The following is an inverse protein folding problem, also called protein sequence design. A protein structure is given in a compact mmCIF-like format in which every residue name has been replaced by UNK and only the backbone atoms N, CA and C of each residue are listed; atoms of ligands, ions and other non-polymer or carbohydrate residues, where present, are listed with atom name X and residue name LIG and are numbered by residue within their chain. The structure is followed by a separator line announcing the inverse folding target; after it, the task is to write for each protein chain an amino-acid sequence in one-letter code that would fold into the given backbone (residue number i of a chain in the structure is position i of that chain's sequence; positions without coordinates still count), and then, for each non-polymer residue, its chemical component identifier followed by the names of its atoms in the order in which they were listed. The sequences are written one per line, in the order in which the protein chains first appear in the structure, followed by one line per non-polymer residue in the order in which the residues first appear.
data_IF_630072640548
#
_entry.id   IF_630072640548
#
_cell.length_a   1.000
_cell.length_b   1.000
_cell.length_c   1.000
_cell.angle_alpha   90.00
_cell.angle_beta   90.00
_cell.angle_gamma   90.00
#
_symmetry.space_group_name_H-M   'P 1'
#
loop_
_entity.id
_entity.type
_entity.pdbx_description
1 polymer ?
#
# COMPACT_ATOMS: atom_id res chain seq x y z
N UNK A 1 3.27 -4.73 -15.33
CA UNK A 1 3.03 -3.39 -14.49
C UNK A 1 3.28 -2.14 -15.62
N UNK A 2 5.11 -1.94 -15.33
CA UNK A 2 5.83 -1.00 -16.03
C UNK A 2 5.57 -0.68 -17.65
N UNK A 3 5.61 -2.01 -18.36
CA UNK A 3 5.81 -2.15 -19.44
C UNK A 3 3.91 -1.50 -19.68
N UNK A 4 2.99 -2.19 -18.83
CA UNK A 4 1.67 -1.32 -19.67
C UNK A 4 1.59 0.15 -19.32
N UNK A 5 1.99 0.53 -18.12
CA UNK A 5 2.17 1.92 -18.10
C UNK A 5 2.74 2.72 -19.50
N UNK A 6 3.92 1.90 -19.79
CA UNK A 6 4.93 2.65 -20.53
C UNK A 6 3.75 2.57 -21.77
N UNK A 7 3.75 1.54 -22.46
CA UNK A 7 2.54 1.69 -23.27
C UNK A 7 1.62 2.45 -23.39
N UNK A 8 0.65 2.52 -22.29
CA UNK A 8 -0.21 3.66 -22.29
C UNK A 8 0.31 4.50 -22.11
N UNK A 9 1.24 5.52 -21.78
CA UNK A 9 1.87 5.99 -22.04
C UNK A 9 2.29 6.95 -23.18
N UNK A 10 2.78 5.73 -24.32
CA UNK A 10 3.05 6.23 -25.72
C UNK A 10 1.77 6.32 -26.74
N UNK A 11 0.84 5.93 -26.21
CA UNK A 11 -0.24 6.15 -26.82
C UNK A 11 -1.10 7.13 -26.21
N UNK A 12 -0.96 7.80 -25.49
CA UNK A 12 -1.61 9.61 -25.02
C UNK A 12 -0.71 10.50 -25.88
N UNK A 13 -0.91 10.88 -26.58
CA UNK A 13 -0.64 12.07 -26.54
C UNK A 13 -0.17 13.47 -25.77
N UNK A 14 -0.32 13.06 -24.43
CA UNK A 14 -0.49 13.91 -23.24
C UNK A 14 0.61 13.31 -22.40
N UNK A 15 1.67 14.69 -22.09
CA UNK A 15 2.76 14.11 -21.33
C UNK A 15 2.19 14.32 -19.66
N UNK A 16 2.23 12.96 -19.15
CA UNK A 16 1.93 13.22 -17.58
C UNK A 16 3.57 12.94 -17.04
N UNK A 17 3.52 14.19 -15.70
CA UNK A 17 4.88 14.20 -15.07
C UNK A 17 4.88 13.51 -13.92
N UNK A 18 3.35 12.95 -13.41
CA UNK A 18 3.86 11.69 -12.04
C UNK A 18 3.16 10.94 -12.77
N UNK A 19 3.01 9.91 -11.75
CA UNK A 19 2.11 8.43 -11.86
C UNK A 19 1.64 7.74 -10.40
N UNK A 20 0.84 8.28 -10.00
CA UNK A 20 0.03 8.15 -9.06
C UNK A 20 -0.74 6.86 -8.48
N UNK A 21 -0.25 5.80 -7.68
CA UNK A 21 -0.75 5.26 -7.24
C UNK A 21 -1.81 5.16 -6.10
N UNK A 22 -2.72 4.64 -6.12
CA UNK A 22 -4.20 4.78 -4.79
C UNK A 22 -3.91 4.41 -3.54
N UNK A 23 -4.14 4.79 -2.59
CA UNK A 23 -3.97 4.40 -1.31
C UNK A 23 -5.32 3.41 -0.82
N UNK A 24 -4.88 2.40 -0.49
CA UNK A 24 -5.86 1.37 0.41
C UNK A 24 -5.54 1.20 1.29
N UNK A 25 -6.43 0.87 2.76
CA UNK A 25 -5.78 1.02 4.50
C UNK A 25 -5.87 -0.52 4.24
N UNK A 26 -5.20 -1.29 5.29
CA UNK A 26 -5.29 -2.57 5.65
C UNK A 26 -4.85 -2.23 7.13
N UNK A 27 -6.01 -2.35 8.02
CA UNK A 27 -6.63 -1.55 9.41
C UNK A 27 -6.35 -2.89 10.65
N UNK A 28 -5.86 -2.56 11.35
CA UNK A 28 -5.57 -3.80 12.57
C UNK A 28 -7.27 -4.05 12.86
N UNK A 29 -7.27 -5.44 13.08
CA UNK A 29 -8.70 -5.65 13.85
C UNK A 29 -8.94 -5.28 15.63
N UNK A 30 -9.70 -4.46 15.86
CA UNK A 30 -10.01 -4.45 17.42
C UNK A 30 -11.34 -5.30 17.61
N UNK A 31 -10.90 -6.11 18.68
CA UNK A 31 -12.01 -7.35 19.15
C UNK A 31 -11.92 -8.62 18.80
N UNK A 32 -13.07 -9.75 18.49
CA UNK A 32 -13.19 -10.95 18.51
C UNK A 32 -12.32 -11.11 17.01
N UNK A 33 -12.52 -10.32 16.06
CA UNK A 33 -11.43 -10.82 14.75
C UNK A 33 -10.08 -11.15 15.04
N UNK A 34 -9.08 -10.15 15.85
CA UNK A 34 -8.13 -10.52 15.93
C UNK A 34 -7.40 -11.75 16.03
N UNK A 35 -8.38 -12.25 17.05
CA UNK A 35 -8.04 -13.66 17.47
C UNK A 35 -8.34 -15.07 16.67
N UNK A 36 -9.26 -14.45 15.67
CA UNK A 36 -9.35 -15.99 14.86
C UNK A 36 -8.12 -15.70 13.64
N UNK A 37 -7.78 -14.14 13.36
CA UNK A 37 -6.90 -13.98 12.46
C UNK A 37 -5.22 -14.39 13.22
N UNK A 38 -5.31 -14.36 14.23
CA UNK A 38 -4.03 -14.99 15.28
C UNK A 38 -4.04 -16.47 15.03
N UNK A 39 -4.70 -17.24 15.29
CA UNK A 39 -5.20 -18.55 15.30
C UNK A 39 -4.73 -18.92 13.65
N UNK A 40 -4.99 -18.02 13.06
CA UNK A 40 -5.50 -18.57 11.48
C UNK A 40 -3.48 -17.64 11.22
N UNK A 41 -2.87 -17.23 11.32
CA UNK A 41 -2.05 -16.90 11.30
C UNK A 41 -0.54 -17.94 11.77
N UNK A 42 -1.15 -18.18 13.35
CA UNK A 42 -0.43 -19.56 13.56
C UNK A 42 -0.18 -20.55 12.95
N UNK A 43 -1.52 -21.27 12.47
CA UNK A 43 -1.83 -22.18 11.95
C UNK A 43 -0.84 -22.25 10.27
N UNK A 44 -0.36 -20.98 10.00
CA UNK A 44 0.38 -20.67 8.44
C UNK A 44 1.97 -20.43 9.26
N UNK A 45 2.51 -20.70 10.05
CA UNK A 45 3.74 -20.49 10.93
C UNK A 45 4.43 -19.22 10.14
N UNK A 46 3.51 -17.97 10.31
CA UNK A 46 3.49 -16.44 9.90
C UNK A 46 4.02 -16.08 11.67
N UNK A 47 5.57 -15.51 11.78
CA UNK A 47 5.93 -15.02 13.19
C UNK A 47 5.05 -13.41 13.63
N UNK A 48 4.64 -13.69 14.45
CA UNK A 48 3.77 -12.06 15.10
C UNK A 48 3.90 -10.86 14.56
N UNK A 49 6.03 -10.69 14.76
CA UNK A 49 6.29 -9.50 14.47
C UNK A 49 6.44 -9.56 13.13
N UNK A 50 6.17 -10.37 12.11
CA UNK A 50 5.80 -9.78 10.62
C UNK A 50 4.51 -9.14 10.54
N UNK A 51 4.05 -8.20 11.00
CA UNK A 51 2.81 -7.23 11.01
C UNK A 51 2.04 -7.51 9.26
N UNK A 52 2.97 -7.15 8.60
CA UNK A 52 2.30 -6.45 6.99
C UNK A 52 1.72 -8.19 6.47
N UNK A 53 2.47 -9.73 7.03
CA UNK A 53 1.96 -10.87 6.66
C UNK A 53 0.73 -11.20 7.50
N UNK A 54 0.55 -10.87 8.77
CA UNK A 54 -0.38 -11.24 9.28
C UNK A 54 -1.58 -10.44 9.39
N UNK A 55 -1.74 -9.09 8.90
CA UNK A 55 -2.35 -8.46 8.70
C UNK A 55 -3.10 -8.56 6.98
N UNK A 56 -3.63 -9.80 6.68
CA UNK A 56 -4.15 -9.24 4.64
C UNK A 56 -5.29 -8.91 4.28
N UNK A 57 -6.37 -8.28 5.87
CA UNK A 57 -7.59 -7.36 5.10
C UNK A 57 -7.41 -6.33 4.99
N UNK A 58 -7.71 -5.66 4.11
CA UNK A 58 -7.31 -4.24 3.42
C UNK A 58 -8.66 -4.10 2.98
N UNK A 59 -9.27 -2.88 3.12
CA UNK A 59 -11.04 -1.75 3.00
C UNK A 59 -10.49 -2.00 1.75
N UNK A 60 -12.60 -2.42 1.46
CA UNK A 60 -12.77 -2.68 0.30
C UNK A 60 -12.91 -0.69 -0.58
N UNK A 61 -12.50 -0.01 0.13
CA UNK A 61 -12.81 1.19 -0.03
C UNK A 61 -11.36 2.10 -0.95
N UNK A 62 -10.89 2.45 -1.56
CA UNK A 62 -9.62 3.28 -1.74
C UNK A 62 -9.82 5.01 -1.71
N UNK A 63 -8.94 5.11 -1.02
CA UNK A 63 -8.93 7.29 -0.48
C UNK A 63 -9.07 7.74 -2.49
N UNK A 64 -9.77 8.89 -1.54
CA UNK A 64 -10.46 9.70 -3.32
C UNK A 64 -9.07 9.96 -3.72
N UNK A 65 -9.51 9.90 -5.13
CA UNK A 65 -8.76 10.00 -6.07
C UNK A 65 -7.28 11.57 -5.63
N UNK A 66 -6.44 11.53 -6.06
CA UNK A 66 -5.21 12.45 -5.90
C UNK A 66 -4.85 12.61 -3.89
N UNK A 67 -5.80 11.75 -2.95
CA UNK A 67 -5.65 11.58 -1.91
C UNK A 67 -4.54 10.72 -1.41
N UNK A 68 -3.59 10.69 -0.52
CA UNK A 68 -2.77 9.83 -0.10
C UNK A 68 -1.60 9.36 -0.85
N UNK A 69 -1.95 9.23 -2.28
CA UNK A 69 -1.46 8.66 -3.34
C UNK A 69 0.40 8.92 -2.98
N UNK A 70 0.62 7.65 -3.32
CA UNK A 70 2.44 7.55 -3.49
C UNK A 70 2.28 7.35 -4.69
N UNK A 71 3.83 8.62 -5.64
CA UNK A 71 3.59 8.74 -7.07
C UNK A 71 5.15 8.34 -7.37
N UNK A 72 5.22 7.87 -8.52
CA UNK A 72 6.55 7.87 -9.49
C UNK A 72 6.79 9.53 -10.35
N UNK A 73 8.05 9.82 -10.27
CA UNK A 73 7.89 11.27 -11.15
C UNK A 73 8.92 11.18 -12.18
N UNK A 74 8.45 12.03 -13.48
CA UNK A 74 9.50 12.20 -14.18
C UNK A 74 10.19 13.04 -14.19
N UNK A 75 11.41 12.58 -13.90
CA UNK A 75 12.94 13.77 -13.42
C UNK A 75 13.14 14.81 -14.42
N UNK A 76 12.84 14.31 -16.08
CA UNK A 76 12.60 15.50 -16.89
C UNK A 76 11.87 16.79 -16.43
N UNK A 77 10.86 16.92 -16.15
CA UNK A 77 9.41 17.34 -15.87
C UNK A 77 9.41 18.03 -14.81
N UNK A 78 9.36 17.12 -13.64
CA UNK A 78 9.42 17.59 -12.63
C UNK A 78 10.51 18.52 -11.76
N UNK A 79 9.99 19.90 -11.23
CA UNK A 79 11.33 20.85 -10.62
C UNK A 79 11.21 20.52 -9.05
N UNK A 80 10.18 20.35 -8.49
CA UNK A 80 10.32 20.07 -6.80
C UNK A 80 8.84 19.18 -6.65
N UNK A 81 9.05 18.24 -5.84
CA UNK A 81 8.31 17.48 -5.58
C UNK A 81 8.23 17.31 -3.77
N UNK A 82 6.87 16.98 -3.28
CA UNK A 82 6.78 16.29 -1.67
C UNK A 82 6.95 14.47 -2.28
N UNK A 83 6.99 13.77 -0.67
CA UNK A 83 7.25 12.73 -1.59
C UNK A 83 5.68 11.95 -1.98
N UNK A 84 4.92 12.41 -1.80
CA UNK A 84 3.24 12.06 -2.35
C UNK A 84 3.23 12.89 -3.64
N UNK A 85 3.48 13.81 -4.06
CA UNK A 85 2.89 14.25 -5.35
C UNK A 85 3.90 15.67 -5.85
N UNK A 86 3.99 16.05 -7.48
CA UNK A 86 4.86 16.80 -7.48
C UNK A 86 4.41 18.29 -7.27
N UNK A 87 5.21 19.27 -6.54
CA UNK A 87 5.02 20.50 -6.12
C UNK A 87 4.87 21.45 -7.27
N UNK A 88 5.81 21.60 -7.75
CA UNK A 88 6.19 21.96 -9.43
C UNK A 88 6.94 21.53 -10.59
N UNK A 89 6.58 21.92 -12.04
CA UNK A 89 6.86 21.29 -12.93
C UNK A 89 7.40 22.45 -13.98
N UNK A 90 8.15 22.16 -15.14
CA UNK A 90 8.32 23.19 -16.19
C UNK A 90 7.50 23.29 -17.23
N UNK A 91 6.58 22.30 -17.19
CA UNK A 91 5.02 23.14 -17.17
C UNK A 91 3.96 22.96 -16.06
N UNK A 92 2.67 22.37 -17.17
CA UNK A 92 1.59 22.06 -16.10
C UNK A 92 2.03 20.92 -15.39
N UNK A 93 2.13 20.93 -14.40
CA UNK A 93 2.23 18.88 -13.50
C UNK A 93 1.03 18.33 -13.70
N UNK A 94 0.92 16.82 -14.18
CA UNK A 94 -0.28 16.47 -14.58
C UNK A 94 -0.25 14.88 -14.23
N UNK A 95 -0.83 14.33 -13.05
CA UNK A 95 -0.57 13.16 -12.50
C UNK A 95 -1.05 12.08 -13.32
N UNK A 96 -0.87 10.98 -13.71
CA UNK A 96 -2.04 9.82 -14.28
C UNK A 96 -2.40 9.10 -13.23
N UNK A 97 -3.44 8.61 -12.68
CA UNK A 97 -3.84 7.75 -11.55
C UNK A 97 -3.84 6.22 -12.26
N UNK A 98 -2.74 5.11 -11.54
CA UNK A 98 -2.61 3.96 -11.65
C UNK A 98 -3.77 3.00 -11.56
N UNK A 99 -4.53 3.05 -12.39
CA UNK A 99 -5.40 1.71 -12.23
C UNK A 99 -5.41 1.02 -11.24
N UNK A 100 -5.85 1.03 -10.44
CA UNK A 100 -6.05 -0.07 -8.99
C UNK A 100 -5.66 -1.85 -9.19
N UNK A 101 -5.89 -2.36 -10.40
CA UNK A 101 -6.37 -3.77 -10.66
C UNK A 101 -4.52 -3.86 -11.50
N UNK A 102 -4.08 -2.35 -11.46
CA UNK A 102 -1.89 -2.86 -11.64
C UNK A 102 -1.45 -2.13 -11.15
N UNK A 103 -1.72 -1.30 -9.96
CA UNK A 103 -1.07 -1.22 -9.01
C UNK A 103 -1.95 -0.58 -7.85
N UNK A 104 -1.56 -0.73 -6.63
CA UNK A 104 -1.65 0.20 -5.40
C UNK A 104 -1.05 0.61 -4.37
N UNK A 105 -1.11 1.46 -3.47
CA UNK A 105 -0.11 1.70 -2.08
C UNK A 105 -1.10 1.07 -0.91
N UNK A 106 -0.24 -0.30 -0.61
CA UNK A 106 -0.59 -0.47 0.34
C UNK A 106 -0.61 0.09 2.25
N UNK A 107 -1.64 0.67 2.75
CA UNK A 107 -0.52 1.53 3.72
C UNK A 107 -1.11 0.76 5.01
N UNK A 108 -0.26 -0.26 6.11
CA UNK A 108 -0.90 -0.86 7.36
C UNK A 108 -0.98 0.37 8.28
N UNK A 109 -2.00 0.18 9.49
CA UNK A 109 -2.17 0.68 10.52
C UNK A 109 -3.23 0.30 11.41
N UNK A 110 -2.64 0.38 11.90
CA UNK A 110 -3.50 0.51 14.04
C UNK A 110 -4.95 0.86 13.53
N UNK A 111 -5.46 1.83 13.30
CA UNK A 111 -6.04 3.06 13.20
C UNK A 111 -6.30 3.72 12.09
N UNK A 112 -7.46 4.55 11.57
CA UNK A 112 -7.54 5.79 10.91
C UNK A 112 -7.36 6.52 11.26
N UNK A 113 -6.41 7.59 10.80
CA UNK A 113 -5.96 9.00 10.72
C UNK A 113 -7.12 9.94 10.97
N UNK A 114 -6.90 11.31 11.56
CA UNK A 114 -7.51 12.63 12.06
C UNK A 114 -8.71 12.40 10.66
N UNK A 115 -7.98 12.82 9.98
CA UNK A 115 -8.27 13.66 8.08
C UNK A 115 -9.92 12.64 7.97
N UNK A 116 -9.62 11.15 7.91
CA UNK A 116 -10.10 10.25 7.82
C UNK A 116 -11.42 9.67 8.94
N UNK A 117 -11.58 10.59 9.87
CA UNK A 117 -12.41 9.66 10.88
C UNK A 117 -13.64 10.02 10.86
N UNK A 118 -14.26 10.83 10.31
CA UNK A 118 -15.86 10.68 9.79
C UNK A 118 -16.10 9.16 8.81
N UNK A 119 -15.22 9.28 7.60
CA UNK A 119 -15.21 8.20 6.66
C UNK A 119 -14.72 6.49 7.21
N UNK A 120 -14.21 6.88 8.51
CA UNK A 120 -13.12 5.84 8.77
C UNK A 120 -14.43 4.52 9.26
N UNK A 121 -15.26 5.00 10.14
CA UNK A 121 -15.99 3.94 10.66
C UNK A 121 -17.26 3.47 9.20
N UNK A 122 -17.63 4.14 8.11
CA UNK A 122 -18.48 3.63 7.53
C UNK A 122 -17.65 3.41 6.03
N UNK A 123 -16.80 3.30 5.48
CA UNK A 123 -16.29 3.27 4.31
C UNK A 123 -15.27 2.24 4.59
N UNK A 124 -14.09 2.83 5.82
CA UNK A 124 -12.64 2.08 5.50
C UNK A 124 -12.76 1.27 6.42
N UNK A 125 -13.41 0.71 7.63
CA UNK A 125 -13.76 -0.50 8.40
C UNK A 125 -14.96 -1.46 8.03
N UNK A 126 -16.01 -1.44 7.78
CA UNK A 126 -17.18 -1.74 7.46
C UNK A 126 -17.10 -3.12 6.64
N UNK A 127 -16.33 -3.04 5.42
CA UNK A 127 -15.97 -3.65 4.46
C UNK A 127 -14.74 -4.16 3.95
N UNK A 128 -14.38 -4.98 4.70
CA UNK A 128 -13.08 -6.06 4.45
C UNK A 128 -13.07 -7.17 3.00
N UNK A 129 -12.07 -6.83 2.46
CA UNK A 129 -11.34 -7.62 1.65
C UNK A 129 -10.09 -8.38 1.83
N UNK A 130 -10.18 -9.59 1.39
CA UNK A 130 -8.73 -10.43 1.95
C UNK A 130 -8.11 -10.24 0.57
N UNK A 131 -6.68 -10.00 1.02
CA UNK A 131 -5.70 -9.65 0.27
C UNK A 131 -4.79 -10.76 0.58
N UNK A 132 -4.17 -12.03 0.09
CA UNK A 132 -3.12 -12.34 0.62
C UNK A 132 -1.99 -12.38 -0.83
N UNK A 133 -1.56 -11.53 -1.30
CA UNK A 133 -0.83 -10.80 -2.35
C UNK A 133 0.51 -10.68 -1.50
N UNK A 134 0.79 -10.61 -0.39
CA UNK A 134 2.33 -10.50 0.25
C UNK A 134 2.56 -11.69 0.49
N UNK A 135 1.91 -12.55 0.45
CA UNK A 135 1.81 -14.27 0.63
C UNK A 135 2.89 -14.60 -0.53
N UNK A 136 2.83 -14.41 -1.24
CA UNK A 136 3.93 -14.83 -2.56
C UNK A 136 5.43 -14.62 -2.19
N UNK A 137 5.87 -14.03 -1.22
CA UNK A 137 6.96 -13.68 -0.59
C UNK A 137 7.16 -14.45 0.71
N UNK A 138 6.22 -14.92 1.46
CA UNK A 138 5.90 -15.10 2.54
C UNK A 138 7.04 -16.09 3.09
N UNK A 139 7.55 -17.03 2.63
CA UNK A 139 8.92 -17.66 2.53
C UNK A 139 10.15 -16.96 2.88
N UNK A 140 10.21 -16.30 2.26
CA UNK A 140 11.46 -15.99 1.79
C UNK A 140 11.79 -14.41 2.45
N UNK A 141 10.40 -13.73 2.88
CA UNK A 141 10.78 -12.94 3.92
C UNK A 141 10.24 -13.56 5.88
N UNK A 142 9.93 -14.47 6.41
CA UNK A 142 10.40 -15.22 7.16
C UNK A 142 11.36 -15.44 7.64
N UNK A 143 12.29 -16.86 6.22
CA UNK A 143 13.37 -16.92 6.09
C UNK A 143 14.61 -16.05 6.58
N UNK A 144 14.58 -14.60 5.36
CA UNK A 144 15.75 -13.66 5.90
C UNK A 144 15.76 -12.95 7.01
N UNK A 145 14.45 -12.48 7.21
CA UNK A 145 13.54 -11.60 8.45
C UNK A 145 14.28 -12.27 10.09
N UNK A 146 13.93 -13.53 10.01
CA UNK A 146 13.99 -14.26 10.74
C UNK A 146 15.85 -14.93 11.06
N UNK A 147 16.30 -14.93 10.06
CA UNK A 147 17.92 -14.73 9.89
C UNK A 147 18.99 -13.60 10.32
N UNK A 148 18.28 -12.45 9.92
CA UNK A 148 18.75 -11.59 10.51
C UNK A 148 19.05 -11.01 11.85
N UNK A 149 17.26 -11.02 12.44
CA UNK A 149 16.97 -10.53 13.59
C UNK A 149 17.76 -11.73 14.68
N UNK A 150 18.40 -13.19 14.10
CA UNK A 150 19.11 -14.15 14.91
C UNK A 150 20.27 -13.17 14.84
N UNK A 151 20.65 -13.13 13.65
CA UNK A 151 22.15 -12.21 13.76
C UNK A 151 22.57 -11.13 14.70
N UNK A 152 21.61 -10.18 14.73
CA UNK A 152 21.35 -8.81 15.38
C UNK A 152 21.03 -9.10 17.00
N UNK A 153 20.67 -10.34 17.39
CA UNK A 153 20.40 -11.39 19.04
C UNK A 153 18.67 -10.62 19.02
N UNK A 154 18.26 -10.03 18.48
CA UNK A 154 16.72 -9.97 18.42
C UNK A 154 15.74 -11.06 18.89
N UNK A 155 16.22 -12.32 18.13
CA UNK A 155 15.76 -13.62 18.43
C UNK A 155 16.40 -14.87 18.80
N UNK A 156 16.60 -15.35 20.22
CA UNK A 156 17.12 -16.17 20.97
C UNK A 156 16.95 -17.28 20.66
#
# INVERSE_FOLDING_TARGET
MIQEIQRNWLKKNETYTSFSARHVYFLDLEGENSTEIDQFNEQLNIPPYLHMLTHIYRSSHYTKSGAYVKTFFDTEHVITLHNHFPLSCFRRCRAYEINITLAHLQHYRKGCVKALQKSCQTEHRLNRIRDTTIWRYKNDLIQRTSLTLKKLNFLI
#
